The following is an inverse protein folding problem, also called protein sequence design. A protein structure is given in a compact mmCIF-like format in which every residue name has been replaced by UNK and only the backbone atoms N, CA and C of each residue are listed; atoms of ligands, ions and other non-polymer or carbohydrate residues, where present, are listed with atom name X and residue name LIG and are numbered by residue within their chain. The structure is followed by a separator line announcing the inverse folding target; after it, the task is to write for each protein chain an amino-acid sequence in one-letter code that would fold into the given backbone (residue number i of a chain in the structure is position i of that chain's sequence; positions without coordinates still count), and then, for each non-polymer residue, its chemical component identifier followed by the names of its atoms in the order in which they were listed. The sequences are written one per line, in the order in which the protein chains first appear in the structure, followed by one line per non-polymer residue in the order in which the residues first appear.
data_IF_787454396266
#
_entry.id   IF_787454396266
#
_cell.length_a   1.000
_cell.length_b   1.000
_cell.length_c   1.000
_cell.angle_alpha   90.00
_cell.angle_beta   90.00
_cell.angle_gamma   90.00
#
_symmetry.space_group_name_H-M   'P 1'
#
loop_
_entity.id
_entity.type
_entity.pdbx_description
1 polymer ?
#
# COMPACT_ATOMS: atom_id res chain seq x y z
N UNK A 1 24.22 -2.29 -23.94
CA UNK A 1 23.22 -2.71 -23.11
C UNK A 1 23.32 -3.65 -22.56
N UNK A 2 23.11 -2.96 -20.85
CA UNK A 2 23.14 -4.06 -19.47
C UNK A 2 21.53 -5.16 -19.61
N UNK A 3 21.61 -5.95 -19.42
CA UNK A 3 19.96 -6.97 -18.84
C UNK A 3 19.89 -6.30 -17.35
N UNK A 4 18.71 -5.52 -17.67
CA UNK A 4 17.66 -5.61 -16.28
C UNK A 4 16.75 -6.95 -16.23
N UNK A 5 17.09 -7.72 -15.21
CA UNK A 5 16.49 -8.85 -14.85
C UNK A 5 14.87 -8.41 -14.30
N UNK A 6 13.99 -8.60 -14.85
CA UNK A 6 12.54 -7.96 -14.13
C UNK A 6 12.22 -9.43 -12.87
N UNK A 7 12.33 -9.17 -11.28
CA UNK A 7 12.37 -9.77 -10.56
C UNK A 7 10.59 -10.49 -10.04
N UNK A 8 10.29 -11.46 -10.78
CA UNK A 8 9.01 -11.55 -10.45
C UNK A 8 8.55 -12.56 -9.66
N UNK A 9 8.44 -12.03 -8.02
CA UNK A 9 7.83 -12.45 -7.11
C UNK A 9 6.74 -13.57 -7.28
N UNK A 10 6.76 -15.26 -7.46
CA UNK A 10 6.32 -16.12 -7.50
C UNK A 10 4.92 -15.84 -6.13
N UNK A 11 3.59 -15.43 -6.36
CA UNK A 11 2.48 -15.61 -5.50
C UNK A 11 1.79 -17.00 -6.32
N UNK A 12 1.65 -17.77 -5.79
CA UNK A 12 0.57 -19.16 -5.91
C UNK A 12 0.13 -19.49 -4.60
N UNK A 13 -1.05 -19.33 -4.66
CA UNK A 13 -2.03 -19.56 -3.40
C UNK A 13 -1.95 -21.16 -4.02
N UNK A 14 -2.33 -22.54 -3.00
CA UNK A 14 -3.41 -23.01 -2.73
C UNK A 14 -3.26 -23.66 -1.55
N UNK A 15 -4.57 -23.83 -0.93
CA UNK A 15 -4.29 -25.01 0.10
C UNK A 15 -4.86 -26.86 -0.74
N UNK A 16 -3.72 -27.03 0.05
CA UNK A 16 -4.05 -28.83 -0.31
C UNK A 16 -2.65 -29.23 0.33
N UNK A 17 -2.74 -30.21 1.31
CA UNK A 17 -1.83 -30.69 2.35
C UNK A 17 -1.38 -31.28 1.19
N UNK A 18 0.27 -30.61 1.08
CA UNK A 18 1.24 -31.17 0.95
C UNK A 18 2.80 -30.75 1.69
N UNK A 19 3.58 -31.42 2.21
CA UNK A 19 4.47 -30.61 3.08
C UNK A 19 5.63 -30.59 1.87
N UNK A 20 4.89 -29.09 1.68
CA UNK A 20 6.17 -28.42 0.43
C UNK A 20 6.86 -27.99 1.92
N UNK A 21 8.22 -28.70 1.75
CA UNK A 21 9.23 -28.03 2.57
C UNK A 21 9.79 -27.09 1.40
N UNK A 22 9.21 -25.96 1.66
CA UNK A 22 9.55 -24.67 0.52
C UNK A 22 11.24 -24.63 0.91
N UNK A 23 11.76 -24.99 0.49
CA UNK A 23 13.59 -24.68 0.14
C UNK A 23 13.73 -23.63 -0.44
N UNK A 24 13.58 -22.60 0.89
CA UNK A 24 14.12 -21.00 0.58
C UNK A 24 15.55 -21.48 0.25
N UNK A 25 15.76 -21.20 -0.92
CA UNK A 25 17.11 -21.63 -2.03
C UNK A 25 17.93 -20.34 -0.83
N UNK A 26 19.14 -20.67 -0.95
CA UNK A 26 19.32 -19.15 0.44
C UNK A 26 19.90 -18.00 -1.00
N UNK A 27 19.67 -16.86 -0.59
CA UNK A 27 19.93 -16.04 -1.45
C UNK A 27 21.94 -16.18 -1.72
N UNK A 28 21.57 -16.07 -3.24
CA UNK A 28 22.97 -16.14 -3.85
C UNK A 28 23.64 -15.23 -3.03
N UNK A 29 25.24 -15.66 -2.89
CA UNK A 29 26.37 -14.64 -2.17
C UNK A 29 26.71 -13.19 -2.74
N UNK A 30 26.32 -13.39 -4.33
CA UNK A 30 26.57 -12.59 -4.80
C UNK A 30 25.16 -11.19 -4.87
N UNK A 31 24.54 -11.39 -4.65
CA UNK A 31 23.07 -10.88 -3.76
C UNK A 31 22.93 -10.13 -2.51
N UNK A 32 23.14 -11.16 -1.50
CA UNK A 32 23.44 -10.73 -0.38
C UNK A 32 24.86 -9.24 -0.15
N UNK A 33 25.61 -9.30 -1.07
CA UNK A 33 25.94 -7.89 -0.90
C UNK A 33 25.47 -6.70 -1.47
N UNK A 34 24.44 -6.78 -2.73
CA UNK A 34 23.73 -5.98 -3.29
C UNK A 34 23.09 -4.35 -2.23
N UNK A 35 23.49 -3.79 -2.14
CA UNK A 35 22.35 -2.98 -1.43
C UNK A 35 21.42 -2.30 -2.36
N UNK A 36 20.01 -2.66 -1.77
CA UNK A 36 19.24 -2.09 -2.36
C UNK A 36 18.81 -0.28 -2.15
N UNK A 37 18.60 0.39 -3.59
CA UNK A 37 18.54 2.10 -3.34
C UNK A 37 17.20 2.51 -4.51
N UNK A 38 16.80 3.37 -3.76
CA UNK A 38 15.40 3.88 -3.82
C UNK A 38 15.88 4.96 -5.18
N UNK A 39 15.67 4.51 -6.24
CA UNK A 39 15.51 5.45 -7.07
C UNK A 39 14.46 6.10 -7.41
N UNK A 40 14.54 7.55 -7.68
CA UNK A 40 13.03 8.39 -8.08
C UNK A 40 12.92 7.48 -9.70
N UNK A 41 10.86 7.71 -10.17
CA UNK A 41 10.98 7.55 -10.58
C UNK A 41 11.17 8.85 -12.23
N UNK A 42 11.85 8.29 -13.20
CA UNK A 42 12.09 9.03 -14.26
C UNK A 42 10.97 8.99 -14.69
N UNK A 43 11.12 10.83 -15.35
CA UNK A 43 10.13 11.64 -16.16
C UNK A 43 9.41 10.64 -16.93
N UNK A 44 9.64 10.12 -17.96
CA UNK A 44 9.59 9.01 -18.98
C UNK A 44 8.50 8.26 -18.46
N UNK A 45 8.67 7.42 -16.85
CA UNK A 45 7.53 6.44 -16.33
C UNK A 45 6.50 7.10 -15.51
N UNK A 46 6.56 7.93 -15.05
CA UNK A 46 6.03 9.51 -14.40
C UNK A 46 4.93 9.50 -15.34
N UNK A 47 5.45 9.98 -16.65
CA UNK A 47 4.27 10.63 -17.56
C UNK A 47 3.58 8.79 -18.13
N UNK A 48 4.12 7.54 -18.38
CA UNK A 48 3.08 7.15 -19.28
C UNK A 48 2.21 6.75 -17.82
N UNK A 49 2.50 6.58 -16.65
CA UNK A 49 1.89 6.45 -15.86
C UNK A 49 0.53 7.19 -15.27
N UNK A 50 1.08 8.83 -15.50
CA UNK A 50 -0.06 9.89 -15.79
C UNK A 50 -1.11 9.34 -16.68
N UNK A 51 -0.66 8.99 -17.72
CA UNK A 51 -1.42 8.74 -19.05
C UNK A 51 -2.29 7.69 -19.19
N UNK A 52 -1.90 6.76 -18.67
CA UNK A 52 -2.61 5.54 -17.90
C UNK A 52 -3.67 6.06 -17.59
N UNK A 53 -3.30 6.36 -16.06
CA UNK A 53 -4.47 7.10 -15.18
C UNK A 53 -5.59 7.82 -15.79
N UNK A 54 -5.32 8.80 -16.65
CA UNK A 54 -5.99 9.87 -17.20
C UNK A 54 -6.71 8.49 -18.42
N UNK A 55 -6.16 8.10 -19.33
CA UNK A 55 -6.77 6.67 -20.18
C UNK A 55 -8.09 6.19 -18.94
N UNK A 56 -8.03 5.76 -17.81
CA UNK A 56 -8.72 5.02 -17.22
C UNK A 56 -9.77 6.19 -16.59
N UNK A 57 -9.76 7.23 -16.14
CA UNK A 57 -10.60 8.29 -16.11
C UNK A 57 -11.25 8.76 -16.71
N UNK A 58 -10.79 8.59 -17.99
CA UNK A 58 -11.70 9.01 -19.12
C UNK A 58 -12.57 7.40 -19.46
N UNK A 59 -12.29 6.28 -19.36
CA UNK A 59 -12.90 5.09 -20.21
C UNK A 59 -14.09 4.80 -18.72
N UNK A 60 -14.24 4.83 -17.61
CA UNK A 60 -14.63 4.65 -16.87
C UNK A 60 -15.72 6.06 -16.37
N UNK A 61 -15.28 7.25 -16.86
CA UNK A 61 -16.13 8.60 -16.67
C UNK A 61 -15.74 8.96 -14.94
N UNK A 62 -14.83 8.96 -14.43
CA UNK A 62 -14.80 9.04 -13.51
C UNK A 62 -14.58 10.52 -12.88
N UNK A 63 -15.22 11.17 -11.87
CA UNK A 63 -14.87 12.35 -11.40
C UNK A 63 -13.37 12.39 -9.63
N UNK A 64 -12.66 12.79 -10.54
CA UNK A 64 -11.12 12.48 -9.77
C UNK A 64 -11.47 13.36 -7.95
N UNK A 65 -12.07 14.33 -8.26
CA UNK A 65 -12.24 15.27 -7.21
C UNK A 65 -13.59 14.39 -6.31
N UNK A 66 -14.25 13.76 -7.16
CA UNK A 66 -15.19 13.04 -5.97
C UNK A 66 -14.55 11.62 -5.51
N UNK A 67 -13.82 11.65 -4.64
CA UNK A 67 -13.42 10.64 -3.67
C UNK A 67 -14.25 9.77 -2.70
N UNK A 68 -14.43 8.79 -2.89
CA UNK A 68 -15.19 7.79 -1.57
C UNK A 68 -14.17 6.62 -0.87
N UNK A 69 -14.48 6.47 0.45
CA UNK A 69 -13.69 5.51 0.76
C UNK A 69 -14.54 4.31 1.41
N UNK A 70 -14.38 3.06 0.78
CA UNK A 70 -14.82 2.05 1.02
C UNK A 70 -14.85 1.83 2.50
N UNK A 71 -15.87 1.55 3.21
CA UNK A 71 -16.10 0.86 4.76
C UNK A 71 -16.30 -0.70 4.56
N UNK A 72 -17.33 -0.98 3.73
CA UNK A 72 -17.69 -2.52 3.50
C UNK A 72 -18.52 -3.05 5.16
N UNK A 73 -19.42 -1.78 5.29
CA UNK A 73 -20.53 -1.84 6.53
C UNK A 73 -21.71 -2.85 5.88
N UNK A 74 -22.10 -3.40 5.06
CA UNK A 74 -23.44 -4.08 4.17
C UNK A 74 -23.30 -4.92 3.99
N UNK A 75 -21.99 -5.26 2.95
CA UNK A 75 -20.64 -6.00 2.53
C UNK A 75 -19.41 -5.94 2.30
N UNK A 76 -18.91 -7.17 2.88
CA UNK A 76 -17.71 -7.44 2.96
C UNK A 76 -16.86 -7.99 1.14
N UNK A 77 -16.69 -7.08 0.56
CA UNK A 77 -15.74 -7.32 -0.43
C UNK A 77 -14.29 -7.80 -0.22
N UNK A 78 -13.99 -9.20 -0.31
CA UNK A 78 -12.62 -10.44 -0.28
C UNK A 78 -11.95 -9.46 -0.98
N UNK A 79 -11.77 -8.49 -2.23
CA UNK A 79 -10.56 -8.03 -3.08
C UNK A 79 -10.90 -6.67 -3.07
N UNK A 80 -11.64 -5.68 -2.05
CA UNK A 80 -11.74 -4.22 -1.74
C UNK A 80 -11.42 -4.09 -0.40
N UNK A 81 -10.38 -3.71 0.46
CA UNK A 81 -9.75 -3.19 1.41
C UNK A 81 -10.87 -2.13 2.27
N UNK A 82 -10.85 -2.35 3.57
CA UNK A 82 -11.75 -0.92 4.24
C UNK A 82 -10.68 -0.10 4.18
N UNK A 83 -10.86 0.71 4.11
CA UNK A 83 -10.51 2.23 4.10
C UNK A 83 -9.64 2.49 2.58
N UNK A 84 -10.11 1.59 1.41
CA UNK A 84 -9.55 1.85 -0.43
C UNK A 84 -9.96 2.88 -0.36
N UNK A 85 -9.46 3.72 -1.46
CA UNK A 85 -10.35 5.15 -1.95
C UNK A 85 -10.52 4.77 -3.27
N UNK A 86 -12.04 5.18 -3.29
CA UNK A 86 -12.66 4.52 -4.76
C UNK A 86 -13.26 5.60 -5.38
N UNK A 87 -13.59 5.35 -6.60
CA UNK A 87 -14.61 6.65 -7.61
C UNK A 87 -15.83 5.55 -8.15
N UNK A 88 -16.42 6.66 -8.18
CA UNK A 88 -17.81 6.03 -8.86
C UNK A 88 -17.65 5.81 -10.34
N UNK A 89 -18.31 5.05 -11.03
CA UNK A 89 -18.35 4.31 -12.36
C UNK A 89 -19.38 5.90 -12.88
N UNK A 90 -19.47 6.54 -13.62
CA UNK A 90 -20.77 7.46 -14.60
C UNK A 90 -20.77 7.08 -15.76
N UNK A 91 -22.43 7.05 -16.30
CA UNK A 91 -23.41 6.96 -15.46
C UNK A 91 -23.31 5.47 -14.86
N UNK A 92 -24.22 6.18 -13.55
CA UNK A 92 -24.84 4.92 -12.58
C UNK A 92 -25.27 3.88 -13.04
N UNK A 93 -25.05 2.85 -13.14
CA UNK A 93 -25.67 1.79 -13.55
C UNK A 93 -26.59 0.87 -12.57
N UNK A 94 -27.60 -0.07 -12.93
CA UNK A 94 -28.68 -0.53 -11.84
C UNK A 94 -27.61 -1.32 -10.55
N UNK A 95 -26.56 -1.71 -10.72
CA UNK A 95 -25.69 -1.92 -9.40
C UNK A 95 -24.77 -0.69 -9.96
N UNK A 96 -24.02 -0.14 -8.62
CA UNK A 96 -23.20 1.04 -8.06
C UNK A 96 -22.01 -0.03 -8.38
N UNK A 97 -21.67 0.82 -9.21
CA UNK A 97 -19.86 0.27 -9.82
C UNK A 97 -18.74 1.09 -9.18
N UNK A 98 -17.74 0.59 -8.44
CA UNK A 98 -16.79 2.27 -8.28
C UNK A 98 -15.32 1.18 -8.52
N UNK A 99 -14.18 1.94 -8.64
CA UNK A 99 -13.36 2.27 -9.38
C UNK A 99 -11.87 2.14 -8.51
N UNK A 100 -10.94 1.15 -7.61
CA UNK A 100 -10.53 1.87 -7.11
C UNK A 100 -8.93 1.74 -8.10
N UNK A 101 -8.26 3.13 -7.89
CA UNK A 101 -7.00 3.37 -8.47
C UNK A 101 -5.69 3.14 -7.64
N UNK A 102 -4.70 2.58 -7.95
CA UNK A 102 -3.37 2.36 -7.89
C UNK A 102 -2.95 3.61 -8.38
N UNK A 103 -2.34 4.52 -8.25
CA UNK A 103 -1.85 5.75 -8.70
C UNK A 103 -0.63 5.63 -8.61
N UNK A 104 0.66 5.00 -7.83
CA UNK A 104 1.77 4.27 -7.96
C UNK A 104 1.49 3.83 -8.96
N UNK A 105 0.84 2.69 -9.46
CA UNK A 105 1.36 2.13 -10.92
C UNK A 105 0.95 1.96 -12.15
N UNK A 106 -0.51 2.99 -11.73
CA UNK A 106 -1.59 3.69 -12.83
C UNK A 106 -2.32 2.41 -13.84
N UNK A 107 -2.80 1.55 -12.39
CA UNK A 107 -3.92 0.48 -13.45
C UNK A 107 -5.05 0.46 -12.13
N UNK A 108 -6.34 0.09 -12.57
CA UNK A 108 -7.54 0.41 -12.21
C UNK A 108 -8.10 -0.93 -11.97
N UNK A 109 -9.01 -1.30 -10.79
CA UNK A 109 -9.96 -2.51 -10.88
C UNK A 109 -11.46 -2.09 -10.58
N UNK A 110 -12.45 -3.02 -10.75
CA UNK A 110 -13.59 -2.42 -10.91
C UNK A 110 -14.21 -3.14 -10.14
N UNK A 111 -15.71 -2.40 -8.85
CA UNK A 111 -15.50 -3.28 -7.75
C UNK A 111 -17.46 -2.85 -8.18
N UNK A 112 -18.08 -4.09 -7.76
CA UNK A 112 -19.63 -4.11 -7.83
C UNK A 112 -19.57 -3.82 -6.40
N UNK A 113 -20.38 -2.57 -5.69
CA UNK A 113 -20.68 -2.24 -4.35
C UNK A 113 -22.10 -1.81 -3.99
N UNK A 114 -22.42 -2.26 -2.63
CA UNK A 114 -23.68 -1.38 -2.08
C UNK A 114 -23.13 -0.02 -2.08
N UNK A 115 -24.33 1.20 -1.96
CA UNK A 115 -23.93 2.22 -1.74
C UNK A 115 -23.41 2.60 -0.24
N UNK A 116 -24.60 1.64 0.44
CA UNK A 116 -23.69 1.78 1.92
C UNK A 116 -22.60 1.58 2.06
N UNK A 117 -21.74 0.71 1.39
CA UNK A 117 -20.62 0.40 1.55
C UNK A 117 -19.33 1.44 1.55
N UNK A 118 -20.00 2.53 0.48
CA UNK A 118 -18.76 3.55 0.73
C UNK A 118 -19.62 4.99 1.32
N UNK A 119 -18.29 5.65 1.38
CA UNK A 119 -18.90 7.25 2.34
C UNK A 119 -17.64 8.37 1.62
N UNK A 120 -18.19 9.42 1.04
CA UNK A 120 -17.18 10.65 0.51
C UNK A 120 -16.49 10.91 1.68
N UNK A 121 -15.33 10.97 0.99
CA UNK A 121 -13.69 11.11 1.66
C UNK A 121 -13.50 12.20 2.22
N UNK A 122 -14.68 13.34 2.29
CA UNK A 122 -15.28 14.96 3.38
C UNK A 122 -15.50 14.49 4.53
N UNK A 123 -16.39 13.41 4.72
CA UNK A 123 -16.20 12.69 6.38
C UNK A 123 -15.65 12.23 6.78
N UNK A 124 -13.92 11.58 6.24
CA UNK A 124 -13.13 11.36 7.04
C UNK A 124 -12.39 12.32 7.09
N UNK A 125 -11.92 13.26 6.47
CA UNK A 125 -11.27 14.36 6.32
C UNK A 125 -11.73 15.49 7.54
N UNK A 126 -13.24 15.60 7.52
CA UNK A 126 -13.32 16.27 8.55
C UNK A 126 -13.29 15.61 10.31
N UNK A 127 -12.94 14.09 10.47
CA UNK A 127 -12.55 13.55 11.43
C UNK A 127 -11.12 13.71 12.00
N UNK A 128 -10.64 13.55 12.89
CA UNK A 128 -9.75 13.20 13.60
C UNK A 128 -8.63 12.56 12.58
N UNK A 129 -7.11 12.19 12.03
CA UNK A 129 -6.57 11.57 11.62
C UNK A 129 -6.35 10.33 11.69
N UNK A 130 -6.81 10.00 13.08
CA UNK A 130 -6.56 8.70 13.50
C UNK A 130 -8.09 7.26 12.54
N UNK A 131 -8.99 8.60 12.48
CA UNK A 131 -10.22 7.89 11.63
C UNK A 131 -9.81 7.37 9.93
N UNK A 132 -8.54 7.57 9.57
CA UNK A 132 -8.30 7.86 7.91
C UNK A 132 -7.13 6.58 7.87
N UNK A 133 -7.26 5.75 9.44
CA UNK A 133 -6.12 4.41 9.68
C UNK A 133 -6.94 3.05 9.91
N UNK A 134 -6.23 2.58 9.59
CA UNK A 134 -6.85 1.30 9.78
C UNK A 134 -6.69 0.83 11.30
N UNK A 135 -7.78 0.15 12.46
CA UNK A 135 -7.74 -0.12 13.72
C UNK A 135 -6.52 -0.90 13.80
N UNK A 136 -6.64 -1.77 12.79
CA UNK A 136 -5.59 -3.27 13.42
C UNK A 136 -3.98 -2.77 13.17
N UNK A 137 -3.89 -1.43 12.83
CA UNK A 137 -2.66 -0.36 12.97
C UNK A 137 -2.88 0.21 14.54
N UNK A 138 -3.72 1.22 15.11
CA UNK A 138 -4.15 1.44 15.67
C UNK A 138 -4.22 1.05 17.18
N UNK A 139 -5.18 -0.20 16.73
CA UNK A 139 -5.44 -1.00 18.31
C UNK A 139 -5.57 -2.60 17.55
N UNK A 140 -4.15 -3.13 16.88
CA UNK A 140 -4.82 -4.82 16.87
C UNK A 140 -4.94 -5.57 17.52
N UNK A 141 -5.33 -5.61 19.04
CA UNK A 141 -5.89 -6.61 19.68
C UNK A 141 -5.37 -7.83 19.34
N UNK A 142 -6.44 -9.18 19.37
CA UNK A 142 -5.94 -10.22 18.67
C UNK A 142 -5.07 -10.68 17.46
N UNK A 143 -5.07 -9.52 16.38
CA UNK A 143 -4.32 -9.44 15.38
C UNK A 143 -2.60 -9.13 15.78
N UNK A 144 -2.42 -8.95 16.32
CA UNK A 144 -1.08 -8.78 16.89
C UNK A 144 -0.52 -10.16 17.43
N UNK A 145 -0.97 -11.40 17.75
CA UNK A 145 -0.26 -12.34 18.28
C UNK A 145 1.02 -13.02 17.64
N UNK A 146 0.43 -12.95 16.36
CA UNK A 146 1.83 -13.33 15.41
C UNK A 146 3.07 -12.48 15.42
N UNK A 147 2.68 -10.95 15.56
CA UNK A 147 4.06 -10.05 15.53
C UNK A 147 4.13 -9.94 16.87
N UNK A 148 3.53 -10.54 17.86
CA UNK A 148 3.98 -10.12 18.79
C UNK A 148 5.12 -11.47 19.87
N UNK A 149 4.61 -12.35 18.89
CA UNK A 149 5.30 -13.54 19.10
C UNK A 149 6.66 -13.95 18.18
N UNK A 150 6.78 -12.64 17.09
CA UNK A 150 8.01 -12.82 15.92
C UNK A 150 8.72 -11.34 16.65
N UNK A 151 8.50 -10.40 17.13
CA UNK A 151 9.60 -9.27 17.48
C UNK A 151 9.78 -9.31 18.97
N UNK A 152 8.90 -10.19 20.04
CA UNK A 152 9.20 -10.48 21.39
C UNK A 152 9.47 -9.10 21.94
N UNK A 153 10.18 -8.92 22.56
CA UNK A 153 11.10 -7.56 22.99
C UNK A 153 11.04 -6.21 22.61
N UNK A 154 11.11 -6.63 21.49
CA UNK A 154 10.58 -5.22 20.07
C UNK A 154 9.75 -4.63 19.71
N UNK A 155 8.48 -6.05 20.09
CA UNK A 155 6.92 -5.32 19.92
C UNK A 155 6.43 -4.59 19.89
N UNK A 156 6.75 -3.50 21.02
CA UNK A 156 6.42 -2.21 21.62
C UNK A 156 6.76 -1.43 20.92
N UNK A 157 8.38 -1.38 20.37
CA UNK A 157 8.81 -0.44 19.42
C UNK A 157 7.96 -0.26 17.90
N UNK A 158 8.25 -1.58 17.46
CA UNK A 158 7.66 -2.02 16.36
C UNK A 158 6.64 -1.57 16.39
N UNK A 159 5.56 -1.60 16.77
CA UNK A 159 4.48 -0.91 17.09
C UNK A 159 3.98 0.52 17.43
N UNK A 160 4.45 1.14 18.16
CA UNK A 160 4.85 2.49 17.92
C UNK A 160 5.50 3.21 16.95
N UNK A 161 6.69 2.54 16.23
CA UNK A 161 6.73 2.81 14.82
C UNK A 161 5.65 2.71 13.61
N UNK A 162 4.97 1.53 13.77
CA UNK A 162 3.83 1.58 12.79
C UNK A 162 3.10 2.45 12.82
N UNK A 163 1.98 2.54 14.44
CA UNK A 163 1.34 4.00 14.52
C UNK A 163 2.19 5.42 14.02
N UNK A 164 3.57 5.51 14.58
CA UNK A 164 4.13 6.80 14.21
C UNK A 164 4.02 7.06 12.48
N UNK A 165 4.80 5.96 11.66
CA UNK A 165 4.50 6.16 10.50
C UNK A 165 3.36 6.35 10.00
N UNK A 166 2.04 5.94 10.43
CA UNK A 166 0.61 5.80 9.67
C UNK A 166 0.08 7.16 9.78
N UNK A 167 0.60 7.82 11.30
CA UNK A 167 -0.33 9.26 11.58
C UNK A 167 0.61 10.32 10.62
N UNK A 168 1.79 10.22 10.31
CA UNK A 168 2.91 10.96 9.28
C UNK A 168 2.13 10.63 8.10
N UNK A 169 1.89 9.60 7.69
CA UNK A 169 1.87 9.57 6.27
C UNK A 169 0.04 10.14 5.75
N UNK A 170 -0.92 10.39 6.43
CA UNK A 170 -1.61 10.66 6.52
C UNK A 170 -1.88 12.23 6.97
N UNK A 171 -1.42 12.67 7.77
CA UNK A 171 -1.23 14.46 8.01
C UNK A 171 -0.02 14.56 7.00
N UNK A 172 0.40 14.32 6.12
CA UNK A 172 1.00 14.64 4.82
C UNK A 172 0.36 15.30 3.70
N UNK A 173 -0.62 14.79 3.67
CA UNK A 173 -1.20 14.96 2.16
C UNK A 173 -1.36 14.27 1.13
N UNK A 174 -0.77 13.05 1.22
CA UNK A 174 0.05 12.41 0.14
C UNK A 174 -1.06 10.72 0.33
N UNK A 175 -1.53 10.86 1.26
CA UNK A 175 -2.66 9.94 1.28
C UNK A 175 -3.64 10.48 1.73
N UNK A 176 -5.02 10.03 1.50
CA UNK A 176 -6.30 9.98 2.15
C UNK A 176 -6.77 9.54 3.26
N UNK A 177 -5.68 7.51 3.33
CA UNK A 177 -5.68 6.82 4.65
C UNK A 177 -5.07 5.97 4.19
N UNK A 178 -4.61 4.90 5.50
CA UNK A 178 -3.77 4.38 5.57
C UNK A 178 -4.24 2.53 6.22
N UNK A 179 -4.58 1.71 4.96
CA UNK A 179 -4.92 0.97 5.26
C UNK A 179 -3.95 -0.53 6.21
N UNK A 180 -2.68 -0.29 5.95
CA UNK A 180 -1.19 -1.62 6.33
C UNK A 180 -0.31 -0.36 6.61
N UNK A 181 0.13 -0.90 7.61
CA UNK A 181 1.80 -0.47 7.81
C UNK A 181 2.72 -1.83 8.44
N UNK A 182 3.54 -2.23 7.94
CA UNK A 182 4.50 -3.41 7.81
C UNK A 182 6.05 -3.21 7.39
N UNK A 183 6.89 -4.11 8.80
CA UNK A 183 8.46 -4.34 8.43
C UNK A 183 8.99 -5.54 7.84
N UNK A 184 9.36 -4.68 6.17
CA UNK A 184 10.37 -5.91 5.17
C UNK A 184 11.62 -6.01 5.87
N UNK A 185 12.41 -6.94 6.17
CA UNK A 185 13.63 -7.02 6.41
C UNK A 185 14.19 -7.58 4.82
N UNK A 186 14.44 -7.34 4.06
CA UNK A 186 15.21 -7.31 2.44
C UNK A 186 16.32 -6.49 2.50
N UNK A 187 17.39 -7.15 2.64
CA UNK A 187 18.57 -5.99 2.98
C UNK A 187 18.56 -4.92 3.58
N UNK A 188 17.64 -5.02 5.15
CA UNK A 188 17.76 -3.83 5.65
C UNK A 188 16.52 -3.50 6.41
N UNK A 189 15.71 -3.47 7.34
CA UNK A 189 14.57 -3.15 8.08
C UNK A 189 14.12 -1.42 7.26
N UNK A 190 12.66 -1.67 7.10
CA UNK A 190 11.87 -0.84 6.00
C UNK A 190 10.26 -0.85 6.27
N UNK A 191 10.11 0.04 7.15
CA UNK A 191 8.60 -0.08 7.69
C UNK A 191 8.09 0.81 6.44
N UNK A 192 6.57 0.15 5.42
CA UNK A 192 6.00 0.83 4.65
C UNK A 192 4.64 0.22 4.67
N UNK A 193 4.14 1.56 4.46
CA UNK A 193 2.72 2.19 5.03
C UNK A 193 1.85 2.05 3.15
N UNK A 194 1.20 1.66 3.55
CA UNK A 194 0.05 1.60 2.25
C UNK A 194 -0.94 2.25 2.48
N UNK A 195 -1.48 2.57 1.30
CA UNK A 195 -2.53 3.76 1.43
C UNK A 195 -3.58 3.15 0.52
N UNK A 196 -4.49 3.79 1.12
CA UNK A 196 -6.22 3.42 0.67
C UNK A 196 -5.92 3.38 -1.34
N UNK A 197 -5.41 4.41 -1.62
CA UNK A 197 -5.23 4.95 -2.94
C UNK A 197 -4.08 4.15 -3.65
N UNK A 198 -3.28 3.28 -3.16
CA UNK A 198 -2.73 2.06 -3.61
C UNK A 198 -1.03 2.89 -3.22
N UNK A 199 -1.29 4.06 -3.33
CA UNK A 199 0.89 4.70 -2.86
C UNK A 199 1.02 4.03 -1.96
N UNK A 200 2.27 3.63 -1.83
CA UNK A 200 3.38 3.43 -0.46
C UNK A 200 4.41 3.94 0.08
N UNK A 201 4.29 4.40 1.25
CA UNK A 201 5.49 5.21 1.76
C UNK A 201 6.35 4.45 2.50
N UNK A 202 7.91 4.51 2.44
CA UNK A 202 9.05 3.83 3.13
C UNK A 202 9.89 4.76 3.64
N UNK A 203 10.25 4.14 5.17
CA UNK A 203 11.06 4.54 5.87
C UNK A 203 11.32 3.33 6.55
N UNK A 204 12.90 3.95 6.97
CA UNK A 204 14.39 2.87 7.79
C UNK A 204 13.46 3.39 9.38
N UNK A 205 13.70 2.56 10.21
CA UNK A 205 12.86 2.12 11.46
C UNK A 205 13.91 3.67 11.75
N UNK A 206 14.87 3.87 11.86
CA UNK A 206 15.84 5.60 12.27
C UNK A 206 15.06 6.54 11.85
N UNK A 207 14.34 6.40 10.15
CA UNK A 207 13.86 7.88 9.81
C UNK A 207 12.18 7.88 10.49
N UNK A 208 11.36 6.80 11.50
CA UNK A 208 10.29 6.95 11.53
C UNK A 208 10.61 7.48 13.30
N UNK A 209 11.85 7.11 13.65
CA UNK A 209 12.30 7.68 15.13
C UNK A 209 12.37 9.03 15.00
N UNK A 210 13.11 9.38 14.26
CA UNK A 210 13.94 11.17 14.19
C UNK A 210 12.56 11.44 13.63
N UNK A 211 11.19 11.40 13.38
CA UNK A 211 10.31 12.32 12.84
C UNK A 211 10.87 12.78 11.21
N UNK A 212 11.67 12.10 10.35
CA UNK A 212 11.73 12.90 8.90
C UNK A 212 10.72 12.37 8.31
N UNK A 213 10.74 13.54 7.61
CA UNK A 213 9.39 13.78 6.48
C UNK A 213 9.15 13.11 5.92
N UNK A 214 7.72 12.82 4.99
CA UNK A 214 7.65 11.90 4.62
C UNK A 214 7.96 12.73 3.18
N UNK A 215 8.68 11.20 2.01
CA UNK A 215 8.96 11.94 0.81
C UNK A 215 7.98 11.31 -0.06
N UNK A 216 6.75 12.68 -0.90
CA UNK A 216 6.04 12.17 -1.58
C UNK A 216 6.09 11.45 -2.99
N UNK A 217 7.75 11.48 -3.63
CA UNK A 217 8.28 11.14 -4.64
C UNK A 217 7.96 9.21 -5.07
N UNK A 218 7.59 9.02 -5.92
CA UNK A 218 7.25 7.73 -6.30
C UNK A 218 9.07 7.10 -6.56
N UNK A 219 9.21 6.01 -5.67
CA UNK A 219 10.46 5.29 -5.51
C UNK A 219 10.06 3.91 -5.93
N UNK A 220 11.19 3.54 -6.73
CA UNK A 220 11.58 2.21 -7.28
C UNK A 220 12.60 1.70 -6.37
N UNK A 221 12.59 0.56 -5.86
CA UNK A 221 13.93 -0.25 -4.98
C UNK A 221 14.46 -1.12 -6.06
N UNK A 222 15.74 -0.48 -6.79
CA UNK A 222 16.50 -1.35 -7.28
C UNK A 222 18.05 -1.59 -6.72
N UNK A 223 18.05 -3.03 -7.36
CA UNK A 223 19.90 -3.45 -6.86
C UNK A 223 20.68 -3.26 -7.68
N UNK A 224 21.86 -2.07 -7.43
CA UNK A 224 22.93 -1.60 -8.02
C UNK A 224 23.67 -2.31 -7.70
N UNK A 225 24.16 -3.37 -8.70
CA UNK A 225 25.87 -4.25 -9.17
C UNK A 225 26.48 -3.08 -8.40
N UNK A 226 27.38 -3.42 -7.39
CA UNK A 226 28.98 -2.67 -7.60
C UNK A 226 29.57 -2.95 -8.81
N UNK A 227 30.24 -1.94 -9.37
CA UNK A 227 31.04 -2.02 -10.61
C UNK A 227 32.26 -3.11 -10.39
#
# INVERSE_FOLDING_TARGET
MKPIIPLILAATAFNAQADIQVQISPIPEQLKNLKPVAIAESSLEERKRLDQIEAIVQRFNLNIEEKFIYTGKSSANSLLGILDVVYKVYPEEAQLQVVKLDIQKGYARVYPVSPEDIQPYSSFAASPLDARIANNILSPGASAARSKAYFKDWYDTYQSSRVKLARKVVASDACETVTSVELYSFNGDMFTAFCGNGMKFNQTPTEVEADKPIDPAIKNWVVKRPL
#
